data_IF_320127321175
#
_entry.id   IF_320127321175
#
_cell.length_a   1.000
_cell.length_b   1.000
_cell.length_c   1.000
_cell.angle_alpha   90.00
_cell.angle_beta   90.00
_cell.angle_gamma   90.00
#
_symmetry.space_group_name_H-M   'P 1'
#
loop_
_entity.id
_entity.type
_entity.pdbx_description
1 polymer ?
#
# COMPACT_ATOMS: atom_id res chain seq x y z
N UNK A 1 18.37 26.66 -11.39
CA UNK A 1 17.89 25.89 -10.09
C UNK A 1 16.80 25.13 -10.46
N UNK A 2 15.78 24.20 -9.65
CA UNK A 2 14.66 23.82 -10.10
C UNK A 2 13.56 25.28 -10.48
N UNK A 3 13.59 25.90 -8.81
CA UNK A 3 12.45 26.75 -8.91
C UNK A 3 12.66 28.08 -9.59
N UNK A 4 13.38 28.58 -10.54
CA UNK A 4 13.07 29.44 -11.43
C UNK A 4 12.54 29.16 -12.81
N UNK A 5 12.08 28.03 -13.20
CA UNK A 5 11.59 27.30 -13.83
C UNK A 5 9.89 26.83 -14.04
N UNK A 6 9.55 27.60 -12.30
CA UNK A 6 8.62 27.75 -11.79
C UNK A 6 7.40 28.86 -12.13
N UNK A 7 5.81 28.56 -12.14
CA UNK A 7 5.32 29.56 -12.42
C UNK A 7 4.81 29.86 -10.93
N UNK A 8 4.15 31.10 -10.40
CA UNK A 8 3.59 30.99 -9.10
C UNK A 8 3.30 30.59 -8.78
N UNK A 9 2.36 29.65 -8.33
CA UNK A 9 1.47 28.81 -7.91
C UNK A 9 2.41 27.48 -7.62
N UNK A 10 3.15 26.85 -8.44
CA UNK A 10 3.84 25.91 -8.44
C UNK A 10 5.50 26.45 -7.71
N UNK A 11 5.40 27.84 -7.55
CA UNK A 11 6.64 28.04 -6.28
C UNK A 11 6.12 28.44 -5.05
N UNK A 12 4.71 28.72 -5.00
CA UNK A 12 4.36 28.92 -3.48
C UNK A 12 4.00 27.16 -3.14
N UNK A 13 3.71 26.26 -3.68
CA UNK A 13 3.52 24.93 -3.04
C UNK A 13 5.20 24.07 -2.76
N UNK A 14 5.80 24.60 -3.97
CA UNK A 14 7.31 23.58 -3.72
C UNK A 14 8.14 24.30 -2.58
N UNK A 15 7.56 25.83 -2.25
CA UNK A 15 8.43 26.78 -0.64
C UNK A 15 7.35 26.38 0.55
N UNK A 16 6.37 26.34 0.29
CA UNK A 16 5.76 25.88 1.43
C UNK A 16 6.33 25.81 2.44
N UNK A 17 5.65 26.14 4.16
CA UNK A 17 5.93 25.71 5.05
C UNK A 17 5.94 24.75 5.95
N UNK A 18 6.78 24.23 6.72
CA UNK A 18 6.80 22.48 7.20
C UNK A 18 5.38 22.61 7.75
N UNK A 19 4.90 21.09 7.90
CA UNK A 19 3.93 21.08 8.02
C UNK A 19 3.06 19.84 7.19
N UNK A 20 2.06 19.83 7.04
CA UNK A 20 0.41 18.93 6.10
C UNK A 20 0.54 20.11 5.00
N UNK A 21 0.34 20.07 3.93
CA UNK A 21 0.21 20.57 2.43
C UNK A 21 -0.39 19.72 1.67
N UNK A 22 -1.73 19.95 1.35
CA UNK A 22 -2.03 19.20 0.46
C UNK A 22 -2.01 19.52 -1.09
N UNK A 23 -1.65 19.73 -2.16
CA UNK A 23 -1.48 20.23 -3.68
C UNK A 23 -2.57 19.91 -4.29
N UNK A 24 -3.60 20.09 -4.59
CA UNK A 24 -4.27 19.59 -6.10
C UNK A 24 -4.02 20.47 -7.18
N UNK A 25 -3.98 19.85 -8.40
CA UNK A 25 -3.13 20.19 -9.56
C UNK A 25 -3.91 18.55 -10.74
N UNK A 26 -4.59 19.51 -11.70
CA UNK A 26 -4.88 18.49 -12.75
C UNK A 26 -3.38 17.99 -13.65
N UNK A 27 -3.72 16.95 -14.32
CA UNK A 27 -2.94 16.54 -14.89
C UNK A 27 -2.18 18.14 -15.89
N UNK A 28 -1.03 17.72 -16.59
CA UNK A 28 -0.17 18.44 -17.03
C UNK A 28 0.50 20.11 -16.69
N UNK A 29 -0.27 20.07 -15.92
CA UNK A 29 -0.02 20.96 -14.67
C UNK A 29 1.51 21.58 -13.89
N UNK A 30 2.57 20.59 -14.42
CA UNK A 30 3.76 20.19 -13.47
C UNK A 30 3.73 19.58 -12.47
N UNK A 31 2.84 18.80 -12.25
CA UNK A 31 2.98 18.49 -10.01
C UNK A 31 4.73 17.66 -10.16
N UNK A 32 4.77 17.21 -10.95
CA UNK A 32 6.24 16.37 -11.00
C UNK A 32 7.37 17.45 -10.83
N UNK A 33 7.22 18.44 -11.61
CA UNK A 33 8.50 19.56 -11.50
C UNK A 33 8.24 20.34 -10.26
N UNK A 34 7.08 20.53 -9.29
CA UNK A 34 6.65 21.21 -8.33
C UNK A 34 7.73 19.89 -7.14
N UNK A 35 7.03 18.52 -7.06
CA UNK A 35 7.74 18.34 -6.10
C UNK A 35 9.56 18.19 -6.25
N UNK A 36 9.95 18.31 -7.79
CA UNK A 36 11.49 18.30 -7.70
C UNK A 36 12.26 19.72 -6.99
N UNK A 37 11.04 20.31 -7.50
CA UNK A 37 11.29 21.80 -6.81
C UNK A 37 11.88 21.91 -5.29
N UNK A 38 10.39 21.05 -4.85
CA UNK A 38 10.46 21.10 -3.70
C UNK A 38 11.57 20.30 -3.02
N UNK A 39 11.75 19.10 -3.43
CA UNK A 39 13.09 18.26 -2.74
C UNK A 39 14.36 18.97 -2.54
N UNK A 40 14.37 20.42 -3.68
CA UNK A 40 15.35 20.93 -4.16
C UNK A 40 15.77 22.24 -2.89
N UNK A 41 14.55 22.55 -2.77
CA UNK A 41 14.54 23.42 -2.16
C UNK A 41 14.68 23.10 -0.17
N UNK A 42 14.09 22.07 -0.17
CA UNK A 42 14.54 21.31 1.64
C UNK A 42 15.98 21.19 1.41
N UNK A 43 16.76 20.74 0.38
CA UNK A 43 18.06 20.19 0.20
C UNK A 43 19.17 21.85 0.45
N UNK A 44 18.05 22.66 -0.04
CA UNK A 44 19.18 23.99 -0.39
C UNK A 44 18.50 24.55 1.19
N UNK A 45 17.72 24.26 2.35
CA UNK A 45 17.69 24.65 3.51
C UNK A 45 18.43 23.63 4.73
N UNK A 46 18.82 22.62 3.95
CA UNK A 46 20.00 22.22 5.02
C UNK A 46 19.22 21.18 5.68
N UNK A 47 18.03 20.70 4.88
CA UNK A 47 17.67 19.53 5.70
C UNK A 47 18.65 18.12 4.86
N UNK A 48 18.61 17.20 5.70
CA UNK A 48 19.61 15.76 5.13
C UNK A 48 18.83 15.16 4.47
N UNK A 49 19.25 14.97 3.13
CA UNK A 49 18.87 13.85 2.20
C UNK A 49 18.33 12.78 2.64
N UNK A 50 18.99 12.19 3.92
CA UNK A 50 18.42 10.67 4.34
C UNK A 50 16.93 11.19 5.55
N UNK A 51 16.71 12.34 5.76
CA UNK A 51 15.36 12.93 6.12
C UNK A 51 14.06 13.12 4.83
N UNK A 52 14.73 13.05 4.04
CA UNK A 52 13.83 13.03 2.53
C UNK A 52 13.41 11.51 2.10
N UNK A 53 11.69 11.71 2.44
CA UNK A 53 11.04 10.48 1.44
C UNK A 53 10.40 10.50 0.87
N UNK A 54 10.42 10.40 -0.21
CA UNK A 54 9.63 10.52 -1.93
C UNK A 54 8.84 9.09 -1.88
N UNK A 55 7.62 9.23 -1.93
CA UNK A 55 6.42 8.29 -2.27
C UNK A 55 5.93 8.46 -3.37
N UNK A 56 6.33 7.54 -4.39
CA UNK A 56 5.42 7.38 -5.77
C UNK A 56 4.25 6.46 -5.92
N UNK A 57 3.08 6.37 -6.96
CA UNK A 57 2.85 4.90 -7.23
C UNK A 57 3.76 3.80 -8.23
N UNK A 58 4.84 4.15 -9.18
CA UNK A 58 5.80 3.59 -9.80
C UNK A 58 7.02 3.99 -9.31
N UNK A 59 8.10 2.83 -9.49
CA UNK A 59 9.19 2.96 -9.21
C UNK A 59 9.93 4.12 -10.18
N UNK A 60 9.39 3.99 -11.42
CA UNK A 60 10.32 4.83 -12.38
C UNK A 60 9.62 6.37 -11.86
N UNK A 61 8.78 6.14 -11.73
CA UNK A 61 8.46 7.61 -11.18
C UNK A 61 9.27 8.62 -10.07
N UNK A 62 9.77 7.42 -9.13
CA UNK A 62 10.10 8.18 -8.12
C UNK A 62 11.50 8.20 -8.39
N UNK A 63 12.62 7.38 -9.30
CA UNK A 63 13.85 7.62 -9.99
C UNK A 63 14.08 8.34 -11.22
N UNK A 64 13.17 9.14 -11.86
CA UNK A 64 12.85 10.08 -12.85
C UNK A 64 12.93 11.32 -11.95
N UNK A 65 12.20 11.32 -10.81
CA UNK A 65 12.03 12.58 -9.92
C UNK A 65 13.92 12.68 -9.48
N UNK A 66 13.98 11.76 -8.62
CA UNK A 66 15.69 11.37 -8.24
C UNK A 66 16.47 12.19 -9.57
N UNK A 67 16.47 11.47 -10.29
CA UNK A 67 17.36 11.86 -11.42
C UNK A 67 17.48 13.72 -11.44
N UNK A 68 16.09 14.09 -12.09
CA UNK A 68 15.71 15.33 -11.87
C UNK A 68 16.59 16.19 -11.06
N UNK A 69 16.51 15.79 -9.45
CA UNK A 69 17.14 16.45 -8.94
C UNK A 69 18.41 16.52 -8.40
N UNK A 70 18.93 15.40 -9.33
CA UNK A 70 20.33 14.90 -9.39
C UNK A 70 20.80 15.57 -10.10
N UNK A 71 20.58 16.21 -11.13
CA UNK A 71 20.91 17.49 -12.37
C UNK A 71 21.57 18.25 -11.14
N UNK A 72 21.23 18.81 -10.27
CA UNK A 72 21.39 19.84 -9.38
C UNK A 72 22.61 19.46 -7.84
N UNK A 73 22.56 19.00 -7.66
CA UNK A 73 23.03 18.06 -6.81
C UNK A 73 23.88 17.14 -6.45
N UNK A 74 23.97 16.39 -7.38
CA UNK A 74 24.71 15.25 -7.84
C UNK A 74 24.02 13.61 -7.36
N UNK A 75 24.14 12.41 -7.65
CA UNK A 75 24.27 11.58 -7.05
C UNK A 75 24.62 10.75 -6.01
N UNK A 76 25.51 11.66 -5.45
CA UNK A 76 25.59 11.40 -4.20
C UNK A 76 24.80 11.82 -2.71
N UNK A 77 24.23 12.82 -3.31
CA UNK A 77 23.01 13.54 -2.46
C UNK A 77 22.21 12.37 -2.57
N UNK A 78 21.58 12.35 -3.70
CA UNK A 78 19.75 11.95 -4.14
C UNK A 78 20.41 10.55 -3.85
N UNK A 79 21.14 9.64 -3.68
CA UNK A 79 20.98 7.91 -2.99
C UNK A 79 21.36 8.30 -1.90
N UNK A 80 20.85 8.96 -1.33
CA UNK A 80 20.82 9.11 0.38
C UNK A 80 19.02 9.42 0.57
N UNK A 81 18.43 10.06 0.01
CA UNK A 81 17.04 10.03 -0.17
C UNK A 81 15.79 8.47 -0.09
N UNK A 82 15.61 8.66 0.71
CA UNK A 82 14.36 7.38 0.52
C UNK A 82 13.06 7.65 0.02
N UNK A 83 13.28 6.90 -0.94
CA UNK A 83 12.18 6.89 -2.51
C UNK A 83 11.86 5.28 -2.31
N UNK A 84 10.96 5.76 -3.58
CA UNK A 84 9.68 4.17 -4.16
C UNK A 84 8.58 4.24 -4.34
N UNK A 85 7.88 3.02 -4.19
CA UNK A 85 6.90 3.03 -4.18
C UNK A 85 6.12 2.97 -2.70
N UNK A 86 5.04 3.27 -2.27
CA UNK A 86 4.40 2.68 -1.30
C UNK A 86 4.54 1.56 -0.13
N UNK A 87 4.34 0.48 -1.25
CA UNK A 87 4.52 -0.85 -0.94
C UNK A 87 5.68 -1.28 -0.78
N UNK A 88 6.56 -0.71 -1.46
CA UNK A 88 8.46 -1.16 -1.22
C UNK A 88 9.02 -0.52 -0.20
N UNK A 89 8.63 0.41 0.26
CA UNK A 89 9.10 1.30 1.11
C UNK A 89 8.73 0.87 2.26
N UNK A 90 7.05 0.43 2.75
CA UNK A 90 7.10 -0.18 3.45
C UNK A 90 7.33 -1.30 4.00
N UNK A 91 7.36 -2.01 3.03
CA UNK A 91 8.31 -3.67 3.06
C UNK A 91 9.65 -3.38 3.75
N UNK A 92 10.40 -2.80 3.03
CA UNK A 92 11.77 -1.88 3.60
C UNK A 92 12.13 -1.33 4.83
N UNK A 93 10.51 -0.63 5.36
CA UNK A 93 10.54 -0.22 6.96
C UNK A 93 10.45 -1.57 7.47
N UNK A 94 9.64 -2.54 7.72
CA UNK A 94 9.58 -3.20 8.26
C UNK A 94 10.69 -4.35 8.53
N UNK A 95 11.43 -4.37 7.12
CA UNK A 95 12.56 -4.87 7.51
C UNK A 95 13.63 -4.75 8.44
N UNK A 96 13.72 -3.34 8.17
CA UNK A 96 14.61 -2.32 9.21
C UNK A 96 14.44 -2.15 10.85
N UNK A 97 12.44 -2.94 10.73
CA UNK A 97 12.50 -2.69 11.92
C UNK A 97 12.83 -4.25 12.46
N UNK A 98 13.18 -5.12 12.07
CA UNK A 98 13.69 -6.84 12.74
C UNK A 98 12.68 -7.29 12.10
N UNK A 99 11.82 -7.06 11.78
CA UNK A 99 10.46 -7.79 11.23
C UNK A 99 10.99 -9.12 10.28
N UNK A 100 10.75 -10.19 10.93
CA UNK A 100 10.92 -11.38 9.75
C UNK A 100 9.60 -11.84 9.04
N UNK A 101 9.51 -11.29 7.79
CA UNK A 101 8.76 -11.02 6.95
C UNK A 101 8.37 -11.08 5.15
N UNK A 102 7.55 -12.25 4.64
CA UNK A 102 8.38 -12.51 3.35
C UNK A 102 6.67 -12.64 2.36
N UNK A 103 7.03 -10.99 1.80
CA UNK A 103 5.97 -10.89 0.67
C UNK A 103 5.62 -12.37 -0.35
N UNK A 104 4.25 -12.33 -0.54
CA UNK A 104 3.83 -13.33 -1.10
C UNK A 104 2.89 -12.72 -2.24
N UNK A 105 2.70 -13.42 -3.45
CA UNK A 105 2.22 -13.02 -4.37
C UNK A 105 0.27 -12.92 -4.29
N UNK A 106 -0.43 -13.20 -4.65
CA UNK A 106 -1.85 -13.47 -4.07
C UNK A 106 -2.17 -15.12 -5.19
N UNK A 107 -1.40 -14.62 -5.85
CA UNK A 107 -1.25 -16.75 -6.59
C UNK A 107 -1.19 -17.80 -5.19
N UNK A 108 -0.10 -17.53 -4.36
CA UNK A 108 0.67 -18.38 -3.64
C UNK A 108 -0.56 -18.15 -1.89
N UNK A 109 -0.57 -17.35 -2.02
CA UNK A 109 -1.79 -16.67 -0.67
C UNK A 109 -3.55 -17.66 -1.00
N UNK A 110 -4.13 -17.80 -2.64
CA UNK A 110 -4.78 -18.05 -2.77
C UNK A 110 -4.61 -19.86 -2.69
N UNK A 111 -3.52 -20.21 -3.00
CA UNK A 111 -3.14 -21.69 -2.62
C UNK A 111 -2.94 -21.89 -0.95
N UNK A 112 -2.62 -21.35 -0.14
CA UNK A 112 -2.78 -21.47 1.33
C UNK A 112 -3.96 -21.45 1.42
N UNK A 113 -4.92 -20.39 1.44
CA UNK A 113 -6.47 -20.15 1.53
C UNK A 113 -7.63 -21.48 0.75
N UNK A 114 -7.14 -22.30 -0.07
CA UNK A 114 -7.66 -22.99 -0.64
C UNK A 114 -7.35 -24.31 0.28
N UNK A 115 -6.31 -24.41 0.85
CA UNK A 115 -5.84 -25.73 1.54
C UNK A 115 -6.45 -25.68 3.03
N UNK A 116 -7.30 -24.18 3.37
CA UNK A 116 -7.96 -23.95 4.35
C UNK A 116 -9.51 -24.29 4.39
N UNK A 117 -9.87 -24.01 3.27
CA UNK A 117 -11.46 -23.70 2.61
C UNK A 117 -11.62 -25.35 2.36
N UNK A 118 -10.82 -26.46 2.06
CA UNK A 118 -10.93 -27.43 1.25
C UNK A 118 -11.06 -28.62 2.28
N UNK A 119 -10.70 -27.72 3.50
CA UNK A 119 -10.77 -28.92 4.32
C UNK A 119 -12.02 -28.70 5.42
N UNK A 120 -12.90 -28.00 5.12
CA UNK A 120 -14.43 -26.90 5.66
C UNK A 120 -15.58 -28.19 4.65
N UNK A 121 -16.45 -28.41 5.71
CA UNK A 121 -18.22 -29.00 5.35
C UNK A 121 -18.78 -27.92 4.68
N UNK A 122 -19.06 -27.93 3.64
CA UNK A 122 -20.10 -26.95 3.28
C UNK A 122 -21.32 -27.69 3.07
N UNK A 123 -21.14 -29.03 2.81
CA UNK A 123 -21.84 -30.15 2.18
C UNK A 123 -22.90 -30.60 3.20
N UNK A 124 -23.29 -30.38 4.89
CA UNK A 124 -23.87 -30.53 5.65
C UNK A 124 -24.77 -29.55 5.77
N UNK A 125 -24.70 -28.05 5.50
CA UNK A 125 -25.71 -27.04 5.33
C UNK A 125 -26.53 -27.25 3.95
N UNK A 126 -27.84 -27.48 3.90
CA UNK A 126 -28.59 -27.82 2.92
C UNK A 126 -29.53 -26.67 3.01
N UNK A 127 -28.99 -25.36 2.58
CA UNK A 127 -29.70 -24.20 2.43
C UNK A 127 -30.05 -23.37 0.72
N UNK A 128 -29.53 -24.22 0.02
CA UNK A 128 -29.88 -24.27 -1.34
C UNK A 128 -29.25 -23.06 -2.10
N UNK A 129 -28.17 -22.32 -0.98
CA UNK A 129 -27.34 -21.66 -1.60
C UNK A 129 -25.93 -21.92 -1.72
N UNK A 130 -24.92 -22.18 -3.11
CA UNK A 130 -23.49 -22.36 -3.06
C UNK A 130 -23.03 -21.73 -2.58
N UNK A 131 -21.92 -22.03 -1.64
CA UNK A 131 -20.85 -21.45 -0.86
C UNK A 131 -19.89 -21.06 -1.91
N UNK A 132 -19.61 -19.95 -1.36
CA UNK A 132 -18.38 -19.24 -2.03
C UNK A 132 -16.95 -20.30 -2.41
N UNK A 133 -16.48 -19.82 -3.59
CA UNK A 133 -15.59 -20.48 -4.13
C UNK A 133 -13.98 -19.71 -3.35
N UNK A 134 -12.81 -20.63 -2.89
CA UNK A 134 -12.02 -19.95 -2.07
C UNK A 134 -11.09 -18.71 -3.14
N UNK A 135 -10.92 -19.41 -4.34
CA UNK A 135 -10.67 -17.85 -4.59
C UNK A 135 -11.37 -16.73 -4.45
N UNK A 136 -12.93 -16.56 -4.18
CA UNK A 136 -13.59 -15.37 -4.78
C UNK A 136 -13.43 -15.04 -3.27
N UNK A 137 -13.07 -15.48 -2.22
CA UNK A 137 -13.08 -15.42 -0.40
C UNK A 137 -12.07 -14.56 -0.14
N UNK A 138 -10.78 -15.45 -1.13
CA UNK A 138 -9.74 -14.50 -0.95
C UNK A 138 -9.91 -12.69 -1.68
N UNK A 139 -10.71 -12.47 -2.67
CA UNK A 139 -10.57 -11.58 -2.83
C UNK A 139 -11.89 -10.72 -2.43
N UNK A 140 -12.62 -11.03 -1.26
CA UNK A 140 -13.83 -10.31 -0.50
C UNK A 140 -12.41 -10.25 0.74
N UNK A 141 -11.64 -10.72 1.49
CA UNK A 141 -10.83 -10.84 2.74
C UNK A 141 -9.99 -9.44 2.54
N UNK A 142 -9.49 -9.34 0.72
CA UNK A 142 -8.40 -8.18 0.60
C UNK A 142 -9.60 -6.69 0.56
N UNK A 143 -10.86 -6.82 -0.03
CA UNK A 143 -12.06 -5.89 0.09
C UNK A 143 -11.86 -5.43 1.31
N UNK A 144 -12.41 -6.57 2.44
CA UNK A 144 -12.40 -6.34 3.84
C UNK A 144 -11.03 -5.32 4.36
N UNK A 145 -9.96 -5.67 4.42
CA UNK A 145 -8.98 -5.39 4.41
C UNK A 145 -8.48 -3.72 4.31
N UNK A 146 -9.11 -3.98 2.93
CA UNK A 146 -8.90 -2.53 2.58
C UNK A 146 -10.33 -1.51 2.90
N UNK A 147 -10.96 -1.87 3.54
CA UNK A 147 -12.62 -1.33 4.22
C UNK A 147 -11.67 -0.24 5.03
N UNK A 148 -12.04 1.00 5.59
CA UNK A 148 -12.14 1.64 7.06
C UNK A 148 -13.12 1.30 7.73
N UNK A 149 -13.58 0.33 7.70
CA UNK A 149 -14.91 -0.17 9.21
C UNK A 149 -14.13 -1.07 10.16
N UNK A 150 -14.72 -1.18 11.24
CA UNK A 150 -14.51 -1.53 12.74
C UNK A 150 -15.07 -2.44 13.13
N UNK A 151 -15.82 -3.10 11.76
CA UNK A 151 -17.02 -4.20 12.07
C UNK A 151 -15.82 -5.91 11.77
N UNK A 152 -16.38 -6.64 12.61
CA UNK A 152 -16.07 -7.71 12.03
C UNK A 152 -15.73 -8.07 10.84
N UNK A 153 -15.46 -9.54 9.99
CA UNK A 153 -15.83 -9.68 9.01
C UNK A 153 -17.05 -10.34 8.32
N UNK A 154 -17.70 -11.12 9.09
CA UNK A 154 -19.22 -11.65 9.93
C UNK A 154 -20.10 -10.13 9.19
N UNK A 155 -19.77 -9.18 10.66
CA UNK A 155 -20.46 -7.93 10.32
C UNK A 155 -20.61 -7.20 8.98
N UNK A 156 -19.48 -7.31 8.38
CA UNK A 156 -18.97 -6.69 6.85
C UNK A 156 -19.63 -7.38 6.10
N UNK A 157 -19.58 -8.81 5.81
CA UNK A 157 -20.53 -9.42 5.36
C UNK A 157 -21.77 -9.37 5.09
N UNK A 158 -22.31 -8.98 6.74
CA UNK A 158 -24.25 -8.90 6.32
C UNK A 158 -24.61 -7.84 5.93
N UNK A 159 -23.29 -6.67 5.89
CA UNK A 159 -24.11 -5.20 5.57
C UNK A 159 -24.15 -5.40 3.73
N UNK A 160 -22.92 -6.34 3.23
CA UNK A 160 -22.43 -6.29 1.67
C UNK A 160 -23.16 -7.92 0.77
N UNK A 161 -23.40 -8.69 1.78
CA UNK A 161 -24.29 -9.93 1.37
C UNK A 161 -25.07 -10.48 2.32
N UNK A 162 -26.35 -10.37 1.82
CA UNK A 162 -27.36 -10.86 3.04
C UNK A 162 -27.94 -12.19 2.25
N UNK A 163 -27.28 -13.03 1.29
CA UNK A 163 -27.52 -14.41 0.62
C UNK A 163 -26.96 -15.29 0.87
N UNK A 164 -25.61 -15.45 1.34
CA UNK A 164 -24.73 -16.40 2.06
C UNK A 164 -24.34 -16.38 3.45
N UNK A 165 -25.54 -15.77 4.21
CA UNK A 165 -25.74 -15.43 5.35
C UNK A 165 -25.25 -16.75 6.34
N UNK A 166 -25.92 -18.07 5.96
CA UNK A 166 -25.35 -19.46 6.70
C UNK A 166 -24.55 -19.79 6.66
N UNK A 167 -23.10 -19.13 5.66
CA UNK A 167 -21.77 -19.79 5.55
C UNK A 167 -20.86 -18.61 6.35
N UNK A 168 -21.43 -17.41 7.33
CA UNK A 168 -21.17 -16.80 7.40
C UNK A 168 -19.66 -16.55 8.56
N UNK A 169 -20.21 -18.04 9.90
CA UNK A 169 -19.33 -17.95 10.79
C UNK A 169 -18.23 -19.14 10.08
N UNK A 170 -18.46 -19.96 9.36
CA UNK A 170 -17.20 -20.89 7.96
C UNK A 170 -16.49 -19.93 7.84
N UNK A 171 -16.75 -18.96 7.04
CA UNK A 171 -16.03 -17.44 5.94
C UNK A 171 -15.10 -16.82 7.36
N UNK A 172 -15.79 -16.63 8.68
CA UNK A 172 -14.94 -15.93 9.96
C UNK A 172 -13.74 -16.91 10.23
N UNK A 173 -13.96 -18.06 10.64
CA UNK A 173 -13.37 -19.27 10.76
C UNK A 173 -12.25 -19.22 9.77
N UNK A 174 -12.24 -19.84 9.13
CA UNK A 174 -11.64 -19.17 7.37
C UNK A 174 -10.69 -18.14 7.10
N UNK A 175 -10.95 -16.90 8.00
CA UNK A 175 -10.36 -15.65 7.54
C UNK A 175 -9.36 -15.41 8.77
N UNK A 176 -9.86 -16.13 10.21
CA UNK A 176 -8.99 -16.02 11.21
C UNK A 176 -7.95 -17.72 11.33
N UNK A 177 -7.87 -18.32 10.76
CA UNK A 177 -7.21 -19.45 10.06
C UNK A 177 -6.63 -19.31 9.08
N UNK A 178 -6.93 -18.38 8.15
CA UNK A 178 -5.69 -17.95 6.96
C UNK A 178 -4.75 -16.58 7.39
N UNK A 179 -5.24 -15.56 8.60
CA UNK A 179 -4.38 -15.07 9.05
C UNK A 179 -3.28 -15.15 9.95
N UNK A 180 -4.16 -16.07 11.06
CA UNK A 180 -3.35 -16.81 11.61
C UNK A 180 -1.77 -17.37 11.25
N UNK A 181 -2.16 -17.93 10.37
CA UNK A 181 -0.95 -19.06 9.64
C UNK A 181 0.43 -18.01 9.09
N UNK A 182 -0.53 -17.20 7.79
CA UNK A 182 -0.02 -15.84 7.26
C UNK A 182 1.00 -15.36 8.47
N UNK A 183 0.69 -15.08 9.54
CA UNK A 183 1.58 -14.58 10.83
C UNK A 183 2.60 -15.97 11.24
N UNK A 184 2.06 -16.96 11.53
CA UNK A 184 3.17 -17.82 11.72
C UNK A 184 4.32 -18.01 10.91
N UNK A 185 3.69 -18.02 9.56
CA UNK A 185 5.17 -18.11 8.77
C UNK A 185 5.60 -16.91 8.11
N UNK A 186 5.41 -15.72 8.95
CA UNK A 186 5.89 -14.70 8.70
C UNK A 186 5.14 -13.86 6.75
N UNK A 187 4.18 -14.28 6.34
CA UNK A 187 4.17 -14.17 5.55
C UNK A 187 2.71 -12.91 5.06
N UNK A 188 3.46 -11.73 4.30
CA UNK A 188 2.31 -10.75 3.84
C UNK A 188 2.31 -10.17 3.02
N UNK A 189 1.22 -9.78 2.67
CA UNK A 189 0.59 -8.95 0.79
C UNK A 189 0.69 -7.40 1.03
N UNK A 190 0.10 -7.54 -0.16
CA UNK A 190 0.61 -5.76 -0.40
C UNK A 190 -1.03 -5.02 0.54
N UNK A 191 -1.81 -5.69 0.83
CA UNK A 191 -2.98 -5.26 2.27
C UNK A 191 -2.10 -5.17 3.45
N UNK A 192 -0.95 -6.14 3.92
CA UNK A 192 -0.65 -5.66 5.21
C UNK A 192 0.52 -4.82 4.91
N UNK A 193 1.13 -4.09 3.93
CA UNK A 193 1.98 -3.14 3.86
C UNK A 193 1.46 -1.61 3.98
#
# INVERSE_FOLDING_TARGET
>A
MPLSRLNTEQKSAATAPSGHNLIIASAGTGKTSTIVARIAHLLNQGIQPSRILLLTFTNKAAAEMLERVGVFFGKNITSQIESGTFHAVSYRLLKKMGKNIVLKQPKDLKILLKSIHDRRRFDHIDSGVKAYSAAYLYDLFSLYQNSTVTLSFTEWLEENDSEHGVFFDIYEDIFEEFQALKKEFGYVDFNDL
#
